data_IF_599332323569
#
_entry.id   IF_599332323569
#
_cell.length_a   1.000
_cell.length_b   1.000
_cell.length_c   1.000
_cell.angle_alpha   90.00
_cell.angle_beta   90.00
_cell.angle_gamma   90.00
#
_symmetry.space_group_name_H-M   'P 1'
#
loop_
_entity.id
_entity.type
_entity.pdbx_description
1 polymer ?
#
# COMPACT_ATOMS: atom_id res chain seq x y z
N UNK A 1 -12.05 -37.97 16.74
CA UNK A 1 -11.49 -38.86 15.89
C UNK A 1 -11.91 -37.86 14.62
N UNK A 2 -13.24 -38.31 14.79
CA UNK A 2 -13.88 -37.51 13.47
C UNK A 2 -13.69 -36.36 13.15
N UNK A 3 -14.30 -35.01 14.04
CA UNK A 3 -14.09 -33.92 13.55
C UNK A 3 -12.33 -33.16 13.49
N UNK A 4 -11.40 -34.18 13.75
CA UNK A 4 -10.08 -33.67 13.96
C UNK A 4 -9.61 -33.97 12.22
N UNK A 5 -10.28 -35.54 11.71
CA UNK A 5 -10.26 -35.75 10.46
C UNK A 5 -10.65 -35.06 9.52
N UNK A 6 -11.98 -34.07 9.50
CA UNK A 6 -12.90 -33.13 9.04
C UNK A 6 -12.10 -31.44 9.20
N UNK A 7 -11.29 -31.62 10.53
CA UNK A 7 -10.88 -30.17 10.65
C UNK A 7 -9.15 -30.47 9.58
N UNK A 8 -8.27 -31.37 9.34
CA UNK A 8 -7.53 -31.76 8.62
C UNK A 8 -7.93 -31.72 7.05
N UNK A 9 -8.73 -32.11 6.54
CA UNK A 9 -9.27 -32.36 5.19
C UNK A 9 -9.49 -30.23 5.08
N UNK A 10 -10.76 -29.52 6.22
CA UNK A 10 -10.83 -28.52 5.96
C UNK A 10 -9.70 -27.64 6.22
N UNK A 11 -8.32 -27.57 6.11
CA UNK A 11 -7.39 -27.25 6.78
C UNK A 11 -6.29 -26.67 5.26
N UNK A 12 -6.77 -28.32 4.85
CA UNK A 12 -5.82 -28.80 3.51
C UNK A 12 -6.84 -27.98 1.98
N UNK A 13 -7.69 -27.91 2.24
CA UNK A 13 -8.89 -27.09 1.16
C UNK A 13 -8.73 -25.62 1.17
N UNK A 14 -8.09 -25.09 2.50
CA UNK A 14 -7.58 -23.68 2.48
C UNK A 14 -6.28 -23.53 1.71
N UNK A 15 -5.55 -24.39 2.52
CA UNK A 15 -3.68 -23.61 2.39
C UNK A 15 -4.14 -23.90 0.59
N UNK A 16 -4.64 -25.18 -0.14
CA UNK A 16 -4.33 -25.07 -1.83
C UNK A 16 -5.27 -23.54 -2.74
N UNK A 17 -6.67 -23.39 -1.99
CA UNK A 17 -6.96 -21.88 -2.14
C UNK A 17 -6.43 -20.45 -1.75
N UNK A 18 -5.81 -20.90 -1.02
CA UNK A 18 -4.56 -19.56 -0.05
C UNK A 18 -3.53 -19.54 -1.45
N UNK A 19 -2.90 -20.87 -1.94
CA UNK A 19 -1.39 -21.15 -2.95
C UNK A 19 -2.34 -20.54 -4.09
N UNK A 20 -2.97 -21.19 -4.85
CA UNK A 20 -3.79 -19.97 -5.61
C UNK A 20 -3.62 -18.75 -5.71
N UNK A 21 -4.18 -18.30 -4.79
CA UNK A 21 -4.45 -16.85 -4.63
C UNK A 21 -3.09 -16.28 -4.69
N UNK A 22 -2.09 -16.61 -3.90
CA UNK A 22 -0.52 -16.42 -3.72
C UNK A 22 0.19 -16.26 -5.35
N UNK A 23 -0.25 -17.22 -5.87
CA UNK A 23 0.42 -17.72 -6.75
C UNK A 23 -0.13 -16.47 -8.20
N UNK A 24 -1.26 -16.56 -8.17
CA UNK A 24 -2.17 -15.51 -9.03
C UNK A 24 -1.13 -13.87 -8.57
N UNK A 25 -1.82 -13.45 -7.75
CA UNK A 25 -0.84 -12.22 -6.63
C UNK A 25 0.45 -12.01 -7.56
N UNK A 26 1.29 -13.14 -7.21
CA UNK A 26 2.58 -13.34 -7.46
C UNK A 26 3.22 -12.92 -9.22
N UNK A 27 1.95 -13.81 -10.06
CA UNK A 27 2.42 -13.45 -11.36
C UNK A 27 2.03 -11.84 -11.73
N UNK A 28 0.94 -11.53 -11.19
CA UNK A 28 0.22 -9.91 -11.61
C UNK A 28 1.19 -8.78 -11.22
N UNK A 29 2.36 -9.14 -9.95
CA UNK A 29 3.50 -8.70 -9.39
C UNK A 29 4.74 -8.61 -10.27
N UNK A 30 4.75 -9.64 -10.61
CA UNK A 30 6.10 -9.69 -11.82
C UNK A 30 5.64 -8.95 -13.13
N UNK A 31 4.38 -8.89 -13.32
CA UNK A 31 3.93 -8.46 -14.61
C UNK A 31 3.56 -7.11 -14.10
N UNK A 32 4.31 -6.14 -13.15
CA UNK A 32 3.95 -4.85 -12.70
C UNK A 32 2.90 -4.55 -12.87
N UNK A 33 2.06 -5.71 -12.36
CA UNK A 33 0.36 -4.82 -12.33
C UNK A 33 -0.40 -4.83 -10.67
N UNK A 34 -0.74 -3.62 -10.75
CA UNK A 34 -1.46 -3.19 -9.43
C UNK A 34 -2.65 -4.55 -8.70
N UNK A 35 -2.25 -4.73 -7.59
CA UNK A 35 -3.18 -5.40 -6.72
C UNK A 35 -4.70 -5.12 -6.64
N UNK A 36 -5.56 -4.16 -7.24
CA UNK A 36 -6.42 -3.50 -6.84
C UNK A 36 -6.40 -2.83 -5.66
N UNK A 37 -4.81 -2.51 -4.72
CA UNK A 37 -4.51 -1.71 -3.74
C UNK A 37 -5.58 0.13 -4.37
N UNK A 38 -5.85 0.65 -2.70
CA UNK A 38 -6.08 2.21 -3.05
C UNK A 38 -5.15 2.77 -3.66
N UNK A 39 -5.18 3.48 -5.46
CA UNK A 39 -4.81 4.10 -5.64
C UNK A 39 -4.18 5.50 -4.70
N UNK A 40 -3.23 5.75 -5.38
CA UNK A 40 -2.37 6.72 -4.89
C UNK A 40 -3.05 8.29 -5.02
N UNK A 41 -3.53 8.93 -4.16
CA UNK A 41 -3.96 10.11 -4.43
C UNK A 41 -2.95 11.37 -4.45
N UNK A 42 -1.77 11.32 -4.20
CA UNK A 42 -1.09 12.50 -4.33
C UNK A 42 0.16 11.54 -5.58
N UNK A 43 0.32 12.51 -6.28
CA UNK A 43 1.63 11.86 -7.33
C UNK A 43 2.81 12.02 -6.24
N UNK A 44 4.17 11.55 -6.36
CA UNK A 44 5.41 11.81 -6.28
C UNK A 44 5.83 13.26 -6.93
N UNK A 45 5.34 13.75 -8.24
CA UNK A 45 6.00 15.17 -8.51
C UNK A 45 5.31 15.85 -7.55
N UNK A 46 4.54 15.58 -7.25
CA UNK A 46 3.47 16.71 -6.24
C UNK A 46 4.07 16.87 -4.93
N UNK A 47 4.56 16.09 -4.47
CA UNK A 47 5.49 15.34 -2.96
C UNK A 47 7.06 16.53 -3.49
N UNK A 48 7.84 16.12 -4.78
CA UNK A 48 8.96 16.63 -4.87
C UNK A 48 9.10 18.56 -5.15
N UNK A 49 7.33 18.68 -5.68
CA UNK A 49 7.22 19.62 -5.64
C UNK A 49 7.25 20.68 -4.05
N UNK A 50 6.58 20.23 -3.25
CA UNK A 50 6.29 20.43 -1.74
C UNK A 50 7.58 20.65 -1.14
N UNK A 51 8.38 19.65 -1.42
CA UNK A 51 9.19 19.67 -0.47
C UNK A 51 10.42 20.41 -0.94
N UNK A 52 10.41 21.56 -2.30
CA UNK A 52 10.92 22.80 -2.88
C UNK A 52 10.27 23.53 -1.70
N UNK A 53 9.46 23.61 -1.74
CA UNK A 53 8.60 24.90 -1.60
C UNK A 53 9.11 25.04 0.21
N UNK A 54 9.20 24.04 1.02
CA UNK A 54 9.62 23.88 2.28
C UNK A 54 11.06 24.39 2.35
N UNK A 55 11.94 23.55 1.28
CA UNK A 55 13.43 24.23 1.11
C UNK A 55 13.09 25.71 1.17
N UNK A 56 12.39 26.44 0.36
CA UNK A 56 12.23 27.87 0.02
C UNK A 56 11.19 28.49 1.81
N UNK A 57 11.22 28.05 2.68
CA UNK A 57 10.87 28.71 3.81
C UNK A 57 9.49 28.54 4.41
N UNK A 58 8.47 27.28 3.59
CA UNK A 58 7.28 27.34 3.56
C UNK A 58 7.07 26.70 4.59
N UNK A 59 6.03 26.80 5.24
CA UNK A 59 5.93 25.94 6.69
C UNK A 59 5.25 24.77 6.55
N UNK A 60 5.70 23.75 6.90
CA UNK A 60 5.33 22.27 6.93
C UNK A 60 4.00 21.41 6.81
N UNK A 61 3.23 22.35 7.93
CA UNK A 61 1.98 22.73 8.38
C UNK A 61 0.61 22.85 7.46
N UNK A 62 1.26 24.49 7.07
CA UNK A 62 0.69 24.81 5.84
C UNK A 62 0.60 24.17 4.71
N UNK A 63 1.98 23.47 4.08
CA UNK A 63 1.64 22.59 2.73
C UNK A 63 1.10 21.34 2.61
N UNK A 64 1.01 20.61 3.66
CA UNK A 64 0.05 19.76 4.02
C UNK A 64 -1.50 19.91 4.46
N UNK A 65 -1.89 20.88 4.94
CA UNK A 65 -3.65 21.23 4.57
C UNK A 65 -3.54 22.11 3.29
N UNK A 66 -2.70 22.31 2.04
CA UNK A 66 -3.04 22.60 0.99
C UNK A 66 -3.17 21.42 0.11
N UNK A 67 -1.84 20.53 0.70
CA UNK A 67 -2.28 19.18 -0.31
C UNK A 67 -3.55 18.35 0.27
N UNK A 68 -3.90 18.65 0.97
CA UNK A 68 -5.17 18.45 1.51
C UNK A 68 -5.13 16.87 2.20
N UNK A 69 -3.98 16.81 3.19
CA UNK A 69 -3.74 15.40 3.66
C UNK A 69 -3.25 15.11 5.09
N UNK A 70 -3.42 14.64 5.75
CA UNK A 70 -2.61 15.13 7.07
C UNK A 70 -1.50 14.69 7.07
N UNK A 71 -0.75 15.90 8.13
CA UNK A 71 0.52 15.92 8.34
C UNK A 71 1.66 14.11 8.10
N UNK A 72 1.29 13.53 8.72
CA UNK A 72 1.51 12.01 8.89
C UNK A 72 1.70 11.58 7.38
N UNK A 73 0.92 11.78 7.24
CA UNK A 73 1.02 11.06 5.80
C UNK A 73 1.73 12.19 4.92
N UNK A 74 1.60 13.35 4.80
CA UNK A 74 2.74 14.02 4.47
C UNK A 74 4.02 13.50 4.68
N UNK A 75 4.48 13.75 6.11
CA UNK A 75 6.14 12.93 6.18
C UNK A 75 6.11 11.97 6.00
N UNK A 76 5.45 10.62 6.00
CA UNK A 76 5.87 9.45 5.62
C UNK A 76 5.50 9.24 4.10
N UNK A 77 5.51 10.16 3.70
CA UNK A 77 5.91 10.28 1.92
C UNK A 77 6.89 10.42 1.48
N UNK A 78 7.53 11.87 2.05
CA UNK A 78 8.36 12.69 2.26
C UNK A 78 9.76 11.88 2.81
N UNK A 79 9.68 10.60 3.49
CA UNK A 79 10.47 10.03 4.22
C UNK A 79 10.96 8.93 3.30
N UNK A 80 10.00 8.66 2.07
CA UNK A 80 10.15 7.75 1.02
C UNK A 80 10.67 7.60 0.19
N UNK A 81 10.59 9.08 -0.47
CA UNK A 81 11.29 8.95 -1.78
C UNK A 81 11.96 10.13 -1.43
#
# INVERSE_FOLDING_TARGET
MLFTILAALAQMEHEIKRERITDSTNKRREAGRGLGCRPRQIADSQIRNTIRLIDSGESDAQVARDLRVSRATFYRRTRTL
#
